data_IF_474610680104
#
_entry.id   IF_474610680104
#
_cell.length_a   1.000
_cell.length_b   1.000
_cell.length_c   1.000
_cell.angle_alpha   90.00
_cell.angle_beta   90.00
_cell.angle_gamma   90.00
#
_symmetry.space_group_name_H-M   'P 1'
#
loop_
_entity.id
_entity.type
_entity.pdbx_description
1 polymer ?
#
# COMPACT_ATOMS: atom_id res chain seq x y z
N UNK A 1 49.46 4.53 -31.43
CA UNK A 1 50.59 5.39 -30.22
C UNK A 1 50.01 5.76 -30.11
N UNK A 2 48.52 6.08 -28.99
CA UNK A 2 48.56 6.56 -27.58
C UNK A 2 46.76 5.81 -26.70
N UNK A 3 47.57 5.31 -25.73
CA UNK A 3 46.57 4.68 -24.80
C UNK A 3 45.75 5.78 -23.84
N UNK A 4 44.48 5.79 -23.86
CA UNK A 4 43.65 6.28 -23.35
C UNK A 4 43.00 5.40 -22.35
N UNK A 5 43.41 5.43 -20.89
CA UNK A 5 42.75 4.32 -19.82
C UNK A 5 41.57 5.37 -19.62
N UNK A 6 40.18 4.63 -19.60
CA UNK A 6 39.20 4.54 -19.66
C UNK A 6 38.92 4.09 -17.79
N UNK A 7 38.46 5.44 -17.30
CA UNK A 7 38.76 5.46 -15.68
C UNK A 7 36.94 5.34 -15.67
N UNK A 8 36.65 4.09 -15.68
CA UNK A 8 35.25 3.86 -14.69
C UNK A 8 35.27 4.25 -13.51
N UNK A 9 34.40 5.54 -13.24
CA UNK A 9 34.10 6.11 -12.11
C UNK A 9 33.01 4.98 -11.11
N UNK A 10 33.05 4.33 -10.51
CA UNK A 10 32.59 3.22 -9.93
C UNK A 10 31.46 4.35 -8.56
N UNK A 11 30.75 5.01 -8.80
CA UNK A 11 29.83 5.62 -7.96
C UNK A 11 29.34 4.70 -6.84
N UNK A 12 30.38 4.66 -5.73
CA UNK A 12 29.67 4.27 -4.32
C UNK A 12 29.06 5.21 -3.87
N UNK A 13 27.35 4.31 -3.95
CA UNK A 13 26.50 4.92 -3.30
C UNK A 13 26.45 4.84 -1.73
N UNK A 14 26.47 5.56 -1.17
CA UNK A 14 27.33 5.77 0.32
C UNK A 14 26.55 4.98 1.16
N UNK A 15 26.76 4.45 1.89
CA UNK A 15 26.50 3.43 2.95
C UNK A 15 25.48 4.04 4.24
N UNK A 16 25.69 5.37 4.21
CA UNK A 16 24.23 6.27 4.78
C UNK A 16 22.86 5.68 3.92
N UNK A 17 22.58 5.24 3.42
CA UNK A 17 21.23 5.31 2.90
C UNK A 17 21.14 3.93 3.50
N UNK A 18 21.81 2.73 3.42
CA UNK A 18 21.74 1.28 3.82
C UNK A 18 21.14 1.46 5.15
N UNK A 19 21.81 2.08 6.07
CA UNK A 19 21.60 2.60 7.54
C UNK A 19 20.47 3.04 7.70
N UNK A 20 20.08 4.48 6.90
CA UNK A 20 18.56 4.59 7.02
C UNK A 20 17.42 3.58 6.60
N UNK A 21 17.79 2.78 5.66
CA UNK A 21 16.64 1.86 5.53
C UNK A 21 16.30 0.97 6.57
N UNK A 22 17.55 0.37 7.22
CA UNK A 22 17.33 -0.41 8.54
C UNK A 22 16.71 -0.06 9.56
N UNK A 23 17.38 1.39 9.73
CA UNK A 23 16.76 2.09 10.80
C UNK A 23 15.19 2.00 11.12
N UNK A 24 14.78 2.63 9.36
CA UNK A 24 13.25 2.82 9.42
C UNK A 24 12.54 1.54 9.42
N UNK A 25 13.49 0.66 9.14
CA UNK A 25 12.59 -0.63 9.38
C UNK A 25 12.43 -1.05 10.48
N UNK A 26 13.70 -0.90 11.73
CA UNK A 26 13.07 -0.85 13.37
C UNK A 26 11.89 0.12 13.77
N UNK A 27 11.51 0.84 13.04
CA UNK A 27 10.34 1.78 13.39
C UNK A 27 8.96 1.43 13.72
N UNK A 28 9.02 0.43 12.34
CA UNK A 28 7.71 -0.51 11.93
C UNK A 28 7.61 -1.80 13.12
N UNK A 29 8.55 -1.91 13.46
CA UNK A 29 9.17 -3.67 14.32
C UNK A 29 8.90 -3.29 16.16
N UNK A 30 9.07 -1.80 16.27
CA UNK A 30 8.99 -1.57 17.73
C UNK A 30 7.27 -1.26 18.12
N UNK A 31 6.66 -2.47 18.76
CA UNK A 31 5.03 -1.76 19.67
C UNK A 31 4.93 -0.50 20.02
N UNK A 32 4.22 0.26 19.70
CA UNK A 32 3.93 1.34 20.78
C UNK A 32 4.23 2.08 21.76
N UNK A 33 5.46 2.82 21.28
CA UNK A 33 5.84 3.68 22.06
C UNK A 33 6.14 4.99 21.25
N UNK A 34 5.62 6.16 21.38
CA UNK A 34 4.81 6.99 21.00
C UNK A 34 5.89 8.31 20.91
N UNK A 35 7.09 8.00 22.12
CA UNK A 35 8.49 8.78 22.06
C UNK A 35 9.48 7.88 20.93
N UNK A 36 9.49 6.82 20.69
CA UNK A 36 10.63 6.37 19.98
C UNK A 36 10.39 6.39 18.12
N UNK A 37 9.85 7.12 17.69
CA UNK A 37 9.59 7.68 16.48
C UNK A 37 9.83 9.20 16.00
N UNK A 38 9.75 9.87 17.24
CA UNK A 38 10.17 11.36 17.20
C UNK A 38 11.74 11.07 17.67
N UNK A 39 12.04 10.61 18.53
CA UNK A 39 13.51 10.64 19.42
C UNK A 39 14.57 9.81 17.73
N UNK A 40 13.73 9.02 16.96
CA UNK A 40 14.81 8.51 16.02
C UNK A 40 15.06 9.36 14.86
N UNK A 41 13.27 9.87 14.50
CA UNK A 41 13.60 11.21 13.59
C UNK A 41 14.51 12.73 14.24
N UNK A 42 14.58 12.53 15.49
CA UNK A 42 15.18 13.86 15.99
C UNK A 42 16.62 13.14 16.21
N UNK A 43 17.00 11.87 16.33
CA UNK A 43 18.48 11.64 15.98
C UNK A 43 19.23 11.63 14.56
N UNK A 44 18.29 11.09 13.46
CA UNK A 44 18.65 11.26 12.32
C UNK A 44 18.81 12.46 11.68
N UNK A 45 17.95 13.67 12.30
CA UNK A 45 18.20 15.29 12.07
C UNK A 45 19.80 15.53 12.91
N UNK A 46 19.87 15.26 13.97
CA UNK A 46 21.09 15.47 14.73
C UNK A 46 22.19 14.64 13.53
N UNK A 47 21.97 13.70 13.71
CA UNK A 47 23.41 12.52 12.72
C UNK A 47 23.62 13.78 11.36
N UNK A 48 22.73 13.86 10.63
CA UNK A 48 22.85 14.76 9.48
C UNK A 48 23.04 16.14 9.48
N UNK A 49 22.87 16.73 11.06
CA UNK A 49 23.34 18.57 11.27
C UNK A 49 24.72 18.15 11.17
N UNK A 50 25.27 16.94 11.89
CA UNK A 50 26.28 16.90 12.38
C UNK A 50 27.53 16.74 11.10
N UNK A 51 27.00 15.86 10.08
CA UNK A 51 27.76 15.29 8.55
C UNK A 51 27.40 16.92 7.82
N UNK A 52 27.20 17.56 8.13
CA UNK A 52 27.10 18.80 7.34
C UNK A 52 26.13 18.36 6.11
N UNK A 53 25.56 17.56 6.15
CA UNK A 53 24.78 16.78 4.83
C UNK A 53 22.94 17.78 5.19
N UNK A 54 22.75 18.53 4.29
CA UNK A 54 21.32 19.67 4.61
C UNK A 54 20.32 18.51 3.78
N UNK A 55 19.18 18.38 4.91
CA UNK A 55 17.91 17.34 4.42
C UNK A 55 17.31 18.02 3.38
N UNK A 56 17.35 17.45 2.10
CA UNK A 56 16.29 18.18 0.99
C UNK A 56 15.04 18.50 0.66
N UNK A 57 14.30 18.91 0.41
CA UNK A 57 12.56 18.80 0.84
C UNK A 57 12.05 17.37 0.50
N UNK A 58 12.31 16.79 -0.36
CA UNK A 58 11.58 15.17 -0.61
C UNK A 58 11.78 14.29 0.83
N UNK A 59 13.26 14.53 1.94
CA UNK A 59 13.34 14.27 2.82
C UNK A 59 12.57 14.91 3.91
N UNK A 60 12.33 16.32 4.04
CA UNK A 60 11.54 17.06 4.95
C UNK A 60 9.71 16.45 4.69
N UNK A 61 9.72 16.05 3.32
CA UNK A 61 8.52 16.26 3.26
C UNK A 61 7.90 14.76 3.72
N UNK A 62 8.87 13.67 3.64
CA UNK A 62 8.70 12.06 4.06
C UNK A 62 8.41 11.96 5.40
N UNK A 63 9.56 12.47 5.99
CA UNK A 63 9.99 12.50 7.49
C UNK A 63 8.50 13.54 8.16
N UNK A 64 7.84 14.89 7.43
CA UNK A 64 6.26 15.69 7.75
C UNK A 64 5.54 14.05 7.49
N UNK A 65 5.20 13.50 6.98
CA UNK A 65 4.53 12.20 6.14
C UNK A 65 4.17 10.68 7.15
N UNK A 66 5.52 10.75 7.88
CA UNK A 66 5.58 9.71 8.94
C UNK A 66 4.77 10.70 9.78
N UNK A 67 5.21 11.24 10.37
CA UNK A 67 4.44 12.20 11.72
C UNK A 67 2.96 12.17 11.85
N UNK A 68 2.68 12.66 10.89
CA UNK A 68 1.33 13.07 10.16
C UNK A 68 -0.03 11.04 10.05
N UNK A 69 1.24 10.57 9.59
CA UNK A 69 0.45 9.05 9.06
C UNK A 69 0.52 8.76 10.92
N UNK A 70 0.88 8.75 11.78
CA UNK A 70 1.28 8.05 13.49
C UNK A 70 -0.45 8.88 13.91
N UNK A 71 -0.45 9.55 13.65
CA UNK A 71 -2.15 10.66 14.37
C UNK A 71 -3.21 9.80 13.53
N UNK A 72 -3.42 9.05 12.29
CA UNK A 72 -4.27 8.36 11.61
C UNK A 72 -4.50 7.06 12.65
N UNK A 73 -5.90 7.10 12.47
CA UNK A 73 -6.58 5.93 13.06
C UNK A 73 -7.22 4.92 11.53
N UNK A 74 -8.01 3.58 11.97
CA UNK A 74 -8.68 3.49 11.02
C UNK A 74 -9.63 3.89 10.31
N UNK A 75 -10.60 5.04 11.05
CA UNK A 75 -11.77 5.35 10.79
C UNK A 75 -11.22 6.74 9.85
N UNK A 76 -10.25 7.33 9.99
CA UNK A 76 -9.39 8.16 8.95
C UNK A 76 -9.36 7.66 7.53
N UNK A 77 -8.96 6.63 7.15
CA UNK A 77 -8.78 5.98 5.77
C UNK A 77 -9.86 4.89 5.68
N UNK A 78 -11.12 4.51 6.18
CA UNK A 78 -11.90 3.37 5.69
C UNK A 78 -12.71 4.20 5.18
N UNK A 79 -13.46 3.36 4.43
CA UNK A 79 -14.75 3.47 4.01
C UNK A 79 -16.28 3.35 4.56
N UNK A 80 -16.94 4.50 4.87
CA UNK A 80 -18.23 4.00 5.49
C UNK A 80 -18.94 3.33 5.08
N UNK A 81 -19.69 2.30 6.05
CA UNK A 81 -20.55 1.14 5.43
C UNK A 81 -21.56 1.99 4.18
N UNK A 82 -22.19 2.64 4.66
CA UNK A 82 -23.05 3.50 3.60
C UNK A 82 -22.53 3.91 2.09
N UNK A 83 -21.75 3.99 2.13
CA UNK A 83 -20.63 4.23 0.86
C UNK A 83 -19.94 2.99 0.14
N UNK A 84 -19.84 1.48 0.85
CA UNK A 84 -19.36 0.69 0.75
C UNK A 84 -20.00 0.26 -0.91
N UNK A 85 -19.55 0.08 -1.75
CA UNK A 85 -19.70 -0.25 -3.16
C UNK A 85 -19.16 -2.24 -3.02
N UNK A 86 -20.06 -2.93 -3.45
CA UNK A 86 -20.47 -4.24 -3.01
C UNK A 86 -21.40 -4.98 -3.88
N UNK A 87 -20.91 -6.30 -3.70
CA UNK A 87 -22.13 -7.10 -5.22
C UNK A 87 -22.63 -8.38 -3.79
N UNK A 88 -23.75 -8.74 -4.13
CA UNK A 88 -24.60 -9.88 -3.59
C UNK A 88 -23.31 -11.28 -4.19
N UNK A 89 -23.71 -12.49 -3.57
CA UNK A 89 -22.72 -13.26 -4.09
C UNK A 89 -23.55 -14.00 -5.30
N UNK A 90 -24.72 -13.78 -6.11
CA UNK A 90 -25.38 -14.03 -7.01
C UNK A 90 -25.27 -13.03 -8.23
N UNK A 91 -25.15 -12.27 -7.72
CA UNK A 91 -24.44 -11.39 -9.05
C UNK A 91 -24.08 -12.03 -10.62
N UNK A 92 -24.39 -11.70 -11.61
CA UNK A 92 -24.13 -12.31 -12.99
C UNK A 92 -22.58 -11.63 -13.64
N UNK A 93 -22.20 -11.99 -14.40
CA UNK A 93 -20.97 -11.86 -14.63
C UNK A 93 -21.40 -10.40 -15.58
N UNK A 94 -22.18 -10.24 -16.15
CA UNK A 94 -22.91 -8.64 -17.21
C UNK A 94 -22.51 -7.59 -15.63
N UNK A 95 -23.41 -8.21 -14.93
CA UNK A 95 -23.61 -6.70 -13.90
C UNK A 95 -22.13 -6.25 -13.00
N UNK A 96 -21.52 -7.64 -12.90
CA UNK A 96 -20.68 -7.40 -11.64
C UNK A 96 -19.56 -6.15 -13.01
N UNK A 97 -19.23 -6.64 -13.89
CA UNK A 97 -18.33 -6.12 -14.95
C UNK A 97 -18.96 -4.91 -15.20
N UNK A 98 -19.94 -4.61 -15.49
CA UNK A 98 -20.77 -2.87 -15.35
C UNK A 98 -20.69 -2.34 -14.16
N UNK A 99 -21.06 -3.07 -13.21
CA UNK A 99 -20.74 -2.31 -11.98
C UNK A 99 -19.10 -1.54 -11.76
N UNK A 100 -18.29 -2.78 -11.73
CA UNK A 100 -17.01 -2.62 -12.02
C UNK A 100 -16.37 -1.37 -12.82
N UNK A 101 -16.78 -1.50 -14.00
CA UNK A 101 -16.40 -0.34 -15.00
C UNK A 101 -17.39 1.31 -14.60
N UNK A 102 -18.07 1.54 -14.32
CA UNK A 102 -18.96 2.52 -13.88
C UNK A 102 -18.17 3.16 -12.31
N UNK A 103 -18.73 2.46 -11.40
CA UNK A 103 -17.34 2.62 -10.35
C UNK A 103 -15.63 2.93 -10.47
N UNK A 104 -15.14 2.08 -11.34
CA UNK A 104 -13.86 2.40 -11.83
C UNK A 104 -12.53 1.59 -10.47
N UNK A 105 -13.36 0.61 -10.17
CA UNK A 105 -13.34 -0.28 -9.35
C UNK A 105 -12.36 -1.85 -9.07
N UNK A 106 -11.27 -2.12 -8.95
CA UNK A 106 -10.73 -2.96 -9.33
C UNK A 106 -10.92 -4.04 -8.74
N UNK A 107 -11.72 -4.03 -7.20
CA UNK A 107 -11.69 -4.69 -6.26
C UNK A 107 -12.89 -4.41 -5.39
N UNK A 108 -13.86 -5.33 -5.55
CA UNK A 108 -15.56 -5.55 -4.77
C UNK A 108 -15.62 -6.05 -3.97
N UNK A 109 -16.00 -5.45 -2.79
CA UNK A 109 -16.64 -6.53 -1.58
C UNK A 109 -17.56 -7.86 -2.13
N UNK A 110 -17.64 -9.17 -1.88
CA UNK A 110 -18.98 -9.67 -2.15
C UNK A 110 -19.61 -9.96 -0.90
N UNK A 111 -20.78 -10.21 -0.69
CA UNK A 111 -21.87 -10.27 0.32
C UNK A 111 -22.77 -11.17 0.26
N UNK A 112 -23.27 -11.78 1.46
CA UNK A 112 -24.74 -12.98 1.00
C UNK A 112 -25.77 -11.95 2.06
N UNK A 113 -26.95 -11.77 1.26
CA UNK A 113 -28.01 -10.90 2.05
C UNK A 113 -27.83 -9.58 2.30
N UNK A 114 -26.72 -9.45 2.99
CA UNK A 114 -26.84 -8.20 3.68
C UNK A 114 -25.05 -7.62 3.94
N UNK A 115 -24.24 -6.77 4.07
CA UNK A 115 -23.18 -6.11 4.48
C UNK A 115 -22.47 -7.10 5.81
N UNK A 116 -22.94 -7.10 6.07
CA UNK A 116 -22.48 -8.10 7.87
C UNK A 116 -22.45 -9.34 7.30
N UNK A 117 -22.54 -9.99 6.07
CA UNK A 117 -22.30 -11.09 5.90
C UNK A 117 -21.46 -11.10 4.96
N UNK A 118 -20.10 -10.09 4.96
CA UNK A 118 -19.86 -10.00 3.98
C UNK A 118 -18.04 -11.63 3.60
N UNK A 119 -18.66 -12.44 2.55
CA UNK A 119 -17.76 -13.86 2.12
C UNK A 119 -16.47 -13.40 2.03
N UNK A 120 -16.34 -11.92 1.51
CA UNK A 120 -14.44 -11.65 1.01
C UNK A 120 -14.84 -10.57 0.04
N UNK A 121 -13.90 -10.72 -1.09
CA UNK A 121 -13.88 -9.83 -2.25
C UNK A 121 -13.29 -10.58 -3.81
N UNK A 122 -13.70 -9.98 -4.96
CA UNK A 122 -13.80 -10.22 -6.34
C UNK A 122 -12.40 -9.52 -7.02
N UNK A 123 -11.59 -9.74 -7.36
CA UNK A 123 -10.63 -8.77 -8.20
C UNK A 123 -10.93 -8.67 -9.93
N UNK A 124 -10.97 -7.59 -10.63
CA UNK A 124 -11.70 -7.42 -11.96
C UNK A 124 -10.76 -8.67 -12.81
N UNK A 125 -9.47 -9.10 -12.44
CA UNK A 125 -8.42 -9.75 -13.50
C UNK A 125 -9.33 -11.23 -13.52
N UNK A 126 -9.86 -11.68 -11.99
CA UNK A 126 -10.97 -12.84 -12.10
C UNK A 126 -12.11 -13.04 -12.91
N UNK A 127 -12.52 -12.04 -12.82
CA UNK A 127 -13.53 -11.34 -13.64
C UNK A 127 -13.71 -11.55 -14.77
N UNK A 128 -12.45 -11.07 -15.96
CA UNK A 128 -11.57 -11.28 -17.14
C UNK A 128 -12.03 -12.21 -17.51
N UNK A 129 -10.79 -13.34 -16.32
CA UNK A 129 -10.33 -14.34 -16.78
C UNK A 129 -11.95 -15.61 -16.93
N UNK A 130 -13.14 -15.35 -16.68
CA UNK A 130 -14.43 -15.95 -16.96
C UNK A 130 -14.73 -15.20 -18.59
N UNK A 131 -14.71 -14.05 -18.78
CA UNK A 131 -15.17 -13.56 -20.04
C UNK A 131 -14.98 -14.61 -21.31
N UNK A 132 -15.86 -15.00 -21.77
CA UNK A 132 -15.53 -15.76 -23.35
C UNK A 132 -15.57 -17.33 -22.76
N UNK A 133 -15.74 -17.34 -21.51
CA UNK A 133 -15.90 -19.12 -21.02
C UNK A 133 -17.29 -19.49 -21.43
N UNK A 134 -17.11 -21.05 -22.10
CA UNK A 134 -18.73 -21.28 -22.22
C UNK A 134 -19.27 -21.62 -21.07
N UNK A 135 -18.76 -21.84 -19.45
CA UNK A 135 -19.13 -22.08 -18.17
C UNK A 135 -20.13 -21.21 -17.37
N UNK A 136 -20.74 -21.82 -16.99
CA UNK A 136 -21.68 -20.86 -15.93
C UNK A 136 -20.77 -20.44 -15.14
N UNK A 137 -21.45 -19.16 -14.84
CA UNK A 137 -20.45 -17.92 -13.88
C UNK A 137 -21.00 -18.04 -12.64
N UNK A 138 -19.71 -18.59 -11.68
CA UNK A 138 -19.98 -18.52 -9.96
C UNK A 138 -18.95 -17.70 -9.29
N UNK A 139 -19.55 -16.89 -8.58
CA UNK A 139 -18.66 -15.79 -7.62
C UNK A 139 -17.89 -16.57 -6.69
N UNK A 140 -18.43 -17.71 -6.21
CA UNK A 140 -17.48 -18.77 -5.12
C UNK A 140 -16.04 -18.74 -5.98
N UNK A 141 -15.82 -19.28 -7.03
CA UNK A 141 -15.04 -19.62 -7.31
C UNK A 141 -13.99 -18.89 -7.74
N UNK A 142 -14.15 -17.46 -7.19
CA UNK A 142 -13.01 -16.34 -7.64
C UNK A 142 -13.24 -15.44 -6.52
N UNK A 143 -13.89 -15.74 -5.33
CA UNK A 143 -14.09 -14.86 -4.13
C UNK A 143 -12.70 -14.79 -3.25
N UNK A 144 -11.53 -14.01 -3.11
CA UNK A 144 -10.59 -14.00 -2.42
C UNK A 144 -10.99 -13.77 -0.90
N UNK A 145 -10.49 -14.34 0.10
CA UNK A 145 -10.89 -13.95 1.24
C UNK A 145 -10.20 -12.74 2.01
N UNK A 146 -10.18 -12.06 2.80
CA UNK A 146 -9.96 -10.49 3.30
C UNK A 146 -9.92 -11.37 5.20
N UNK A 147 -9.31 -10.02 5.00
CA UNK A 147 -9.18 -9.95 6.93
C UNK A 147 -10.13 -8.90 7.52
N UNK A 148 -10.27 -9.43 8.47
CA UNK A 148 -11.14 -8.96 9.67
C UNK A 148 -10.67 -8.39 10.52
N UNK A 149 -11.13 -7.11 10.78
CA UNK A 149 -10.15 -6.58 12.31
C UNK A 149 -11.26 -5.88 13.29
#
# INVERSE_FOLDING_TARGET
>A
MNDEPSSSETIQTPSALANFRSRLAGLFRTNGNDASARDTLEELIEEREEAEVPINDDERRLMANILDLRDRDVHDVMVPRADVVAVDKSVDLPEIIGLMTEQGHSRIPVYHETLDDARGMVHIKDVLAWHGRDTEFSLDEIIRPVLFV
#
